data_IF_741682994914
#
_entry.id   IF_741682994914
#
_cell.length_a   1.000
_cell.length_b   1.000
_cell.length_c   1.000
_cell.angle_alpha   90.00
_cell.angle_beta   90.00
_cell.angle_gamma   90.00
#
_symmetry.space_group_name_H-M   'P 1'
#
loop_
_entity.id
_entity.type
_entity.pdbx_description
1 polymer ?
#
# COMPACT_ATOMS: atom_id res chain seq x y z
N UNK A 1 0.82 -4.51 36.18
CA UNK A 1 -0.16 -5.59 35.53
C UNK A 1 -0.29 -4.57 34.19
N UNK A 2 0.18 -5.24 33.09
CA UNK A 2 0.43 -4.40 31.60
C UNK A 2 -1.04 -5.13 31.51
N UNK A 3 -1.90 -4.01 31.24
CA UNK A 3 -3.20 -4.55 30.37
C UNK A 3 -3.15 -4.72 29.08
N UNK A 4 -4.13 -5.58 28.53
CA UNK A 4 -3.96 -6.41 27.44
C UNK A 4 -4.79 -5.97 26.38
N UNK A 5 -4.50 -5.52 25.14
CA UNK A 5 -5.37 -4.86 24.23
C UNK A 5 -6.95 -5.74 24.22
N UNK A 6 -8.06 -5.06 24.36
CA UNK A 6 -9.40 -5.24 24.24
C UNK A 6 -9.48 -5.80 22.79
N UNK A 7 -10.39 -7.44 22.98
CA UNK A 7 -10.32 -8.52 21.80
C UNK A 7 -11.38 -7.27 20.22
N UNK A 8 -11.39 -6.48 20.96
CA UNK A 8 -12.47 -5.49 19.41
C UNK A 8 -11.41 -4.81 18.53
N UNK A 9 -10.22 -4.50 19.16
CA UNK A 9 -9.36 -4.22 18.42
C UNK A 9 -9.04 -4.81 17.04
N UNK A 10 -9.30 -5.96 17.70
CA UNK A 10 -8.36 -7.02 16.20
C UNK A 10 -9.59 -7.34 15.36
N UNK A 11 -10.90 -6.76 15.03
CA UNK A 11 -11.95 -7.03 14.69
C UNK A 11 -12.86 -6.79 13.93
N UNK A 12 -13.15 -5.79 14.66
CA UNK A 12 -13.62 -4.65 14.67
C UNK A 12 -13.61 -3.52 12.92
N UNK A 13 -14.05 -4.07 12.10
CA UNK A 13 -14.20 -3.28 10.76
C UNK A 13 -14.09 -1.74 11.04
N UNK A 14 -14.80 -0.82 11.92
CA UNK A 14 -14.81 0.16 12.65
C UNK A 14 -13.34 1.10 13.03
N UNK A 15 -12.97 0.09 14.17
CA UNK A 15 -11.30 0.14 14.10
C UNK A 15 -10.87 0.16 13.13
N UNK A 16 -10.64 -1.16 12.35
CA UNK A 16 -9.93 -0.95 11.06
C UNK A 16 -9.70 0.63 10.51
N UNK A 17 -11.01 0.69 9.75
CA UNK A 17 -11.46 2.60 9.32
C UNK A 17 -10.88 3.05 9.98
N UNK A 18 -11.30 3.24 10.94
CA UNK A 18 -10.10 4.39 11.82
C UNK A 18 -8.60 4.62 12.09
N UNK A 19 -8.34 3.36 12.34
CA UNK A 19 -7.19 2.93 12.18
C UNK A 19 -6.64 3.16 10.47
N UNK A 20 -7.04 2.80 9.39
CA UNK A 20 -6.37 3.50 7.92
C UNK A 20 -6.23 4.74 8.31
N UNK A 21 -7.52 5.40 8.44
CA UNK A 21 -6.95 6.89 8.38
C UNK A 21 -6.18 7.81 9.12
N UNK A 22 -6.42 7.26 10.50
CA UNK A 22 -5.51 8.14 11.47
C UNK A 22 -3.87 7.40 11.47
N UNK A 23 -3.69 6.22 11.37
CA UNK A 23 -2.17 5.29 11.45
C UNK A 23 -1.59 5.16 9.73
N UNK A 24 -2.73 4.11 9.51
CA UNK A 24 -2.01 3.71 7.94
C UNK A 24 -1.97 4.61 6.80
N UNK A 25 -2.68 5.27 6.62
CA UNK A 25 -2.43 6.71 5.74
C UNK A 25 -1.38 7.54 6.02
N UNK A 26 -0.62 7.97 7.47
CA UNK A 26 -0.05 8.92 7.17
C UNK A 26 1.20 8.13 7.70
N UNK A 27 1.94 7.43 7.46
CA UNK A 27 3.12 6.35 8.30
C UNK A 27 3.24 5.81 6.91
N UNK A 28 4.89 5.65 6.95
CA UNK A 28 5.50 5.24 5.84
C UNK A 28 5.52 3.37 5.93
N UNK A 29 5.46 2.69 4.39
CA UNK A 29 5.48 1.57 4.37
C UNK A 29 6.45 0.27 3.47
N UNK A 30 6.86 -0.46 4.28
CA UNK A 30 7.72 -1.03 3.34
C UNK A 30 6.90 -1.84 3.05
N UNK A 31 7.22 -1.68 1.18
CA UNK A 31 6.14 -2.11 0.03
C UNK A 31 6.55 -3.29 -0.56
N UNK A 32 8.12 -3.50 -0.63
CA UNK A 32 9.15 -4.39 -1.32
C UNK A 32 10.61 -4.00 -0.92
N UNK A 33 11.76 -4.61 -1.84
CA UNK A 33 13.06 -4.63 -1.85
C UNK A 33 13.56 -4.06 -3.34
N UNK A 34 14.34 -3.21 -3.21
CA UNK A 34 15.00 -2.83 -4.41
C UNK A 34 15.36 -3.72 -5.50
N UNK A 35 15.85 -4.83 -4.75
CA UNK A 35 16.27 -6.26 -5.88
C UNK A 35 15.15 -6.98 -6.35
N UNK A 36 13.85 -6.36 -5.98
CA UNK A 36 12.74 -6.85 -6.64
C UNK A 36 12.31 -6.11 -7.63
N UNK A 37 13.00 -4.94 -8.04
CA UNK A 37 12.52 -3.98 -9.09
C UNK A 37 14.40 -2.78 -9.80
N UNK A 38 14.74 -4.07 -10.10
CA UNK A 38 16.37 -3.95 -10.59
C UNK A 38 16.07 -3.49 -11.43
N UNK A 39 15.19 -3.48 -12.84
CA UNK A 39 15.52 -3.25 -14.13
C UNK A 39 14.09 -2.51 -14.67
N UNK A 40 14.46 -1.43 -15.30
CA UNK A 40 13.89 -0.39 -16.08
C UNK A 40 12.15 -0.97 -16.12
N UNK A 41 11.13 -0.83 -15.75
CA UNK A 41 9.50 -1.48 -16.00
C UNK A 41 9.61 -2.56 -15.38
N UNK A 42 10.52 -3.43 -14.40
CA UNK A 42 10.04 -3.90 -13.42
C UNK A 42 9.21 -3.08 -12.27
N UNK A 43 7.66 -4.01 -11.87
CA UNK A 43 6.30 -2.97 -11.09
C UNK A 43 6.61 -4.28 -10.20
N UNK A 44 5.83 -3.65 -9.12
CA UNK A 44 5.03 -4.13 -7.93
C UNK A 44 3.68 -3.73 -7.82
N UNK A 45 2.62 -4.26 -8.05
CA UNK A 45 1.58 -4.22 -7.71
C UNK A 45 0.84 -5.16 -6.24
N UNK A 46 0.21 -3.95 -5.75
CA UNK A 46 -0.16 -4.90 -4.20
C UNK A 46 -1.29 -3.66 -3.70
N UNK A 47 -2.20 -4.26 -2.63
CA UNK A 47 -3.17 -3.60 -2.03
C UNK A 47 -2.43 -3.24 -0.80
N UNK A 48 -2.25 -2.27 -0.09
CA UNK A 48 -2.04 -1.81 1.14
C UNK A 48 -3.13 -1.30 1.62
N UNK A 49 -3.50 -2.24 2.80
CA UNK A 49 -5.18 -2.03 3.13
C UNK A 49 -6.07 -2.34 2.06
N UNK A 50 -6.66 -0.59 1.80
CA UNK A 50 -7.60 -0.69 1.57
C UNK A 50 -7.33 0.18 -0.48
N UNK A 51 -6.18 0.23 -0.52
CA UNK A 51 -5.81 1.03 -1.44
C UNK A 51 -4.72 0.52 -2.52
N UNK A 52 -5.40 -0.03 -3.81
CA UNK A 52 -4.30 -0.54 -4.63
C UNK A 52 -2.92 0.47 -5.27
N UNK A 53 -1.58 0.12 -5.39
CA UNK A 53 -0.58 0.72 -5.26
C UNK A 53 -0.12 -0.13 -6.17
N UNK A 54 1.07 0.66 -7.33
CA UNK A 54 1.70 0.32 -7.94
C UNK A 54 3.13 0.55 -7.83
N UNK A 55 4.04 0.09 -7.72
CA UNK A 55 5.56 0.66 -7.99
C UNK A 55 6.20 0.29 -9.03
N UNK A 56 7.13 1.30 -8.99
CA UNK A 56 7.93 0.72 -11.03
C UNK A 56 9.37 1.64 -10.57
N UNK A 57 9.87 0.73 -11.34
CA UNK A 57 11.43 2.03 -11.70
C UNK A 57 11.03 2.31 -13.09
N UNK A 58 11.33 3.94 -13.43
CA UNK A 58 10.97 4.49 -14.43
C UNK A 58 11.84 4.25 -15.25
N UNK A 59 12.07 4.43 -16.42
CA UNK A 59 13.26 5.10 -17.68
C UNK A 59 14.48 5.42 -16.98
N UNK A 60 14.38 6.48 -16.25
CA UNK A 60 15.19 6.94 -15.84
C UNK A 60 16.19 6.32 -14.07
N UNK A 61 15.60 4.95 -14.34
CA UNK A 61 15.98 4.46 -13.25
C UNK A 61 15.81 5.07 -11.94
N UNK A 62 14.37 5.59 -11.99
CA UNK A 62 13.85 5.90 -10.54
C UNK A 62 12.87 5.15 -9.74
N UNK A 63 12.54 5.21 -8.97
CA UNK A 63 11.60 3.90 -7.97
C UNK A 63 10.52 4.91 -8.08
N UNK A 64 9.05 4.99 -8.39
CA UNK A 64 8.11 5.40 -8.39
C UNK A 64 6.59 4.32 -7.57
N UNK A 65 6.32 5.52 -6.63
CA UNK A 65 4.87 4.85 -6.18
C UNK A 65 3.57 5.85 -6.70
N UNK A 66 2.76 5.09 -7.13
CA UNK A 66 0.88 5.30 -7.40
C UNK A 66 0.02 4.95 -7.32
N UNK A 67 -1.15 5.15 -7.11
CA UNK A 67 -2.38 4.68 -6.98
C UNK A 67 -2.73 3.63 -8.47
N UNK A 68 -2.79 2.41 -8.41
CA UNK A 68 -3.07 1.62 -9.52
C UNK A 68 -4.74 1.56 -9.82
N UNK A 69 -4.77 2.90 -10.40
CA UNK A 69 -6.38 3.19 -10.82
C UNK A 69 -6.10 4.28 -11.99
N UNK A 70 -6.86 3.62 -12.92
CA UNK A 70 -6.85 4.45 -14.23
C UNK A 70 -7.72 5.61 -13.79
N UNK A 71 -6.87 7.11 -14.19
CA UNK A 71 -8.03 8.04 -14.04
C UNK A 71 -9.29 8.31 -14.92
N UNK A 72 -9.47 7.57 -16.12
CA UNK A 72 -11.04 7.63 -16.54
C UNK A 72 -12.39 7.02 -16.25
N UNK A 73 -11.35 5.57 -15.69
CA UNK A 73 -12.57 4.52 -15.23
C UNK A 73 -12.55 3.97 -13.74
N UNK A 74 -11.87 4.14 -13.32
CA UNK A 74 -11.03 3.78 -11.98
C UNK A 74 -10.47 2.15 -11.98
N UNK A 75 -10.11 1.55 -13.14
CA UNK A 75 -10.32 0.23 -13.61
C UNK A 75 -8.73 0.18 -12.85
N UNK A 76 -8.24 -1.17 -12.66
CA UNK A 76 -6.54 -1.29 -12.73
C UNK A 76 -5.67 -1.42 -13.93
N UNK A 77 -4.39 -0.27 -13.20
CA UNK A 77 -3.46 0.10 -14.62
C UNK A 77 -2.89 -1.51 -15.01
N UNK A 78 -2.85 -2.19 -13.46
CA UNK A 78 -1.71 -3.60 -13.50
C UNK A 78 -2.44 -4.68 -12.87
N UNK A 79 -2.15 -5.62 -13.10
CA UNK A 79 -2.87 -6.93 -12.06
C UNK A 79 -1.33 -7.51 -11.34
#
# INVERSE_FOLDING_TARGET
>A
MTATLPHHYYHDAAVFAYECEHIFRRHWWLVGTESSLAETGNYLALNLMKWPLVVVRDQQSKLRGFYNLCRHRAGPLVL
#
